data_IF_584838405656
#
_entry.id   IF_584838405656
#
_cell.length_a   1.000
_cell.length_b   1.000
_cell.length_c   1.000
_cell.angle_alpha   90.00
_cell.angle_beta   90.00
_cell.angle_gamma   90.00
#
_symmetry.space_group_name_H-M   'P 1'
#
loop_
_entity.id
_entity.type
_entity.pdbx_description
1 polymer ?
#
# COMPACT_ATOMS: atom_id res chain seq x y z
N UNK A 1 6.08 -1.31 -7.94
CA UNK A 1 5.28 -2.31 -8.97
C UNK A 1 4.73 -1.61 -9.68
N UNK A 2 4.49 -2.45 -10.89
CA UNK A 2 3.84 -2.14 -12.05
C UNK A 2 2.28 -2.12 -11.97
N UNK A 3 2.00 -0.78 -12.24
CA UNK A 3 0.53 -0.43 -12.42
C UNK A 3 -0.25 -1.64 -12.83
N UNK A 4 -1.27 -2.30 -12.13
CA UNK A 4 -2.26 -3.65 -12.59
C UNK A 4 -3.01 -3.04 -14.28
N UNK A 5 -3.18 -1.10 -13.96
CA UNK A 5 -3.81 -0.93 -15.36
C UNK A 5 -3.22 -0.18 -16.15
N UNK A 6 -1.92 -0.18 -16.38
CA UNK A 6 -0.95 0.50 -17.11
C UNK A 6 0.40 -0.47 -17.07
N UNK A 7 0.79 -1.39 -17.59
CA UNK A 7 2.21 -2.26 -17.33
C UNK A 7 3.61 -1.36 -17.88
N UNK A 8 3.23 0.34 -18.51
CA UNK A 8 4.14 1.14 -18.67
C UNK A 8 4.29 1.79 -17.53
N UNK A 9 3.87 2.19 -16.69
CA UNK A 9 3.83 2.61 -15.59
C UNK A 9 4.34 2.17 -14.08
N UNK A 10 5.41 2.22 -13.37
CA UNK A 10 5.94 2.11 -11.92
C UNK A 10 4.81 3.42 -11.34
N UNK A 11 4.30 2.32 -10.05
CA UNK A 11 3.95 3.14 -8.97
C UNK A 11 4.14 2.84 -7.59
N UNK A 12 4.99 3.72 -6.63
CA UNK A 12 5.12 3.62 -5.59
C UNK A 12 4.17 3.86 -4.54
N UNK A 13 3.68 2.87 -4.13
CA UNK A 13 2.62 2.60 -2.57
C UNK A 13 3.27 2.13 -1.42
N UNK A 14 2.46 2.13 -0.25
CA UNK A 14 2.94 1.73 1.15
C UNK A 14 1.74 0.83 1.35
N UNK A 15 2.83 -0.52 1.44
CA UNK A 15 2.10 -2.14 1.96
C UNK A 15 1.64 -1.51 3.56
N UNK A 16 0.15 -1.64 3.38
CA UNK A 16 -0.46 -1.46 4.84
C UNK A 16 -0.78 -3.04 5.33
N UNK A 17 -0.77 -4.25 4.59
CA UNK A 17 -1.18 -5.17 5.32
C UNK A 17 -0.33 -6.23 4.22
N UNK A 18 -0.38 -8.00 4.96
CA UNK A 18 0.52 -8.92 4.26
C UNK A 18 -0.61 -9.61 4.39
N UNK A 19 -0.29 -10.55 3.98
CA UNK A 19 -0.94 -12.50 3.32
C UNK A 19 -1.55 -12.60 5.32
N UNK A 20 -2.24 -12.73 5.28
CA UNK A 20 -3.62 -13.14 6.85
C UNK A 20 -3.82 -11.90 7.62
N UNK A 21 -3.10 -10.53 7.60
CA UNK A 21 -3.63 -9.69 8.17
C UNK A 21 -5.23 -8.92 7.84
N UNK A 22 -5.51 -8.37 8.97
CA UNK A 22 -6.83 -8.07 8.58
C UNK A 22 -6.58 -6.39 8.32
N UNK A 23 -6.91 -5.41 7.55
CA UNK A 23 -7.16 -4.27 7.39
C UNK A 23 -8.48 -3.86 6.78
N UNK A 24 -8.56 -2.67 7.81
CA UNK A 24 -9.57 -2.07 7.73
C UNK A 24 -9.54 -0.47 6.49
N UNK A 25 -10.00 -0.71 5.94
CA UNK A 25 -10.06 0.53 4.94
C UNK A 25 -11.26 1.73 5.12
N UNK A 26 -11.02 2.58 4.56
CA UNK A 26 -12.73 3.76 3.77
C UNK A 26 -12.78 3.30 2.68
N UNK A 27 -13.85 2.84 2.54
CA UNK A 27 -14.59 2.61 1.38
C UNK A 27 -14.55 3.82 0.22
N UNK A 28 -15.11 5.29 1.07
CA UNK A 28 -15.58 6.43 0.19
C UNK A 28 -14.58 7.82 1.27
N UNK A 29 -13.65 8.12 0.94
CA UNK A 29 -12.98 9.28 1.70
C UNK A 29 -13.79 10.82 1.99
N UNK A 30 -14.50 10.56 0.39
CA UNK A 30 -14.89 12.19 0.38
C UNK A 30 -16.61 11.96 0.34
N UNK A 31 -17.14 11.10 1.37
CA UNK A 31 -18.86 10.92 1.42
C UNK A 31 -18.92 11.26 2.94
N UNK A 32 -19.72 12.05 3.51
CA UNK A 32 -19.56 12.45 5.31
C UNK A 32 -20.21 11.09 5.76
N UNK A 33 -20.53 9.80 5.02
CA UNK A 33 -20.90 8.91 5.62
C UNK A 33 -19.42 7.53 5.23
N UNK A 34 -18.81 8.23 5.62
CA UNK A 34 -17.27 7.16 5.54
C UNK A 34 -17.37 6.01 6.09
N UNK A 35 -17.79 4.62 5.28
CA UNK A 35 -18.10 3.67 5.85
C UNK A 35 -16.56 2.59 5.68
N UNK A 36 -16.29 2.06 6.59
CA UNK A 36 -15.20 1.42 6.80
C UNK A 36 -15.66 -0.03 6.37
N UNK A 37 -14.44 -0.75 5.58
CA UNK A 37 -14.73 -2.24 5.51
C UNK A 37 -13.29 -2.86 6.05
N UNK A 38 -13.35 -4.04 6.54
CA UNK A 38 -12.47 -5.23 6.78
C UNK A 38 -11.67 -6.02 5.77
N UNK A 39 -11.08 -6.30 5.38
CA UNK A 39 -10.45 -7.35 4.37
C UNK A 39 -9.72 -8.28 5.41
N UNK A 40 -9.55 -9.56 5.31
CA UNK A 40 -8.27 -10.12 5.09
C UNK A 40 -7.33 -10.59 3.58
N UNK A 41 -6.25 -10.18 3.74
CA UNK A 41 -5.31 -9.97 2.89
C UNK A 41 -5.16 -11.87 2.28
N UNK A 42 -5.29 -12.10 1.32
CA UNK A 42 -5.22 -13.41 0.75
C UNK A 42 -3.70 -14.24 0.85
N UNK A 43 -3.77 -15.21 0.51
CA UNK A 43 -2.28 -15.79 0.26
C UNK A 43 -1.03 -15.08 -0.54
N UNK A 44 -0.26 -14.63 -0.78
CA UNK A 44 0.68 -14.52 -1.77
C UNK A 44 0.62 -13.13 -1.77
N UNK A 45 -0.36 -12.04 -1.20
CA UNK A 45 -0.55 -11.07 -1.83
C UNK A 45 -0.33 -9.69 -0.84
N UNK A 46 -0.53 -8.86 -1.03
CA UNK A 46 -0.17 -7.26 -0.17
C UNK A 46 -1.15 -6.02 -0.29
N UNK A 47 -2.03 -5.64 0.76
CA UNK A 47 -2.66 -4.45 0.48
C UNK A 47 -1.96 -3.22 0.98
N UNK A 48 -2.12 -2.74 -0.64
CA UNK A 48 -1.43 -1.45 -0.65
C UNK A 48 -2.61 -0.43 -0.44
N UNK A 49 -1.47 1.02 -0.26
CA UNK A 49 -2.69 2.32 -0.20
C UNK A 49 -1.48 3.50 -0.10
N UNK A 50 -2.07 4.50 -0.90
CA UNK A 50 -1.41 5.63 -1.30
C UNK A 50 -1.59 6.12 0.16
N UNK A 51 -0.38 7.43 -0.12
CA UNK A 51 -0.23 8.48 1.10
C UNK A 51 -1.90 9.51 1.01
N UNK A 52 -2.18 9.59 -0.47
CA UNK A 52 -3.16 10.70 -0.79
C UNK A 52 -4.21 9.79 -1.16
N UNK A 53 -5.28 9.69 -0.06
CA UNK A 53 -6.48 9.13 -0.13
C UNK A 53 -7.77 9.57 -1.13
N UNK A 54 -7.55 10.55 -1.26
CA UNK A 54 -8.57 11.66 -2.50
C UNK A 54 -8.19 11.51 -3.93
N UNK A 55 -6.53 10.76 -4.12
CA UNK A 55 -6.83 11.12 -5.78
C UNK A 55 -5.61 9.32 -5.81
N UNK A 56 -5.59 8.66 -4.72
CA UNK A 56 -5.02 7.77 -5.32
C UNK A 56 -5.87 6.29 -5.65
N UNK A 57 -5.16 5.55 -6.92
CA UNK A 57 -5.61 4.75 -7.07
C UNK A 57 -5.39 3.30 -6.54
N UNK A 58 -5.65 2.43 -5.12
CA UNK A 58 -5.13 1.46 -4.76
C UNK A 58 -5.64 0.38 -4.83
N UNK A 59 -5.52 -0.40 -3.51
CA UNK A 59 -6.06 -1.62 -3.21
C UNK A 59 -7.54 -1.31 -2.71
N UNK A 60 -8.01 0.01 -2.02
CA UNK A 60 -9.66 -0.03 -1.93
C UNK A 60 -10.31 0.06 -3.71
N UNK A 61 -9.45 0.40 -4.62
CA UNK A 61 -10.70 0.07 -6.10
C UNK A 61 -10.30 -1.30 -6.58
N UNK A 62 -9.27 -1.84 -6.86
CA UNK A 62 -8.53 -3.07 -7.23
C UNK A 62 -8.62 -4.29 -6.41
N UNK A 63 -8.40 -3.75 -4.82
CA UNK A 63 -7.96 -5.07 -4.35
C UNK A 63 -6.72 -5.31 -3.62
N UNK A 64 -6.49 -6.50 -3.59
CA UNK A 64 -5.35 -7.10 -2.57
C UNK A 64 -4.18 -7.20 -4.03
N UNK A 65 -2.82 -7.03 -4.15
CA UNK A 65 -2.19 -7.21 -5.42
C UNK A 65 -1.42 -8.23 -4.92
N UNK A 66 -0.86 -9.26 -6.00
CA UNK A 66 -0.30 -10.27 -5.84
C UNK A 66 1.31 -9.53 -5.50
N UNK A 67 2.47 -10.59 -4.57
CA UNK A 67 3.80 -9.98 -4.48
C UNK A 67 4.48 -10.70 -6.18
N UNK A 68 3.86 -10.59 -6.95
CA UNK A 68 4.76 -11.20 -8.33
C UNK A 68 4.44 -9.48 -9.30
N UNK A 69 3.85 -8.80 -8.93
CA UNK A 69 4.01 -7.43 -9.40
C UNK A 69 4.96 -6.30 -8.25
N UNK A 70 5.16 -6.56 -7.20
CA UNK A 70 6.34 -6.01 -6.59
C UNK A 70 7.39 -6.12 -7.64
N UNK A 71 7.95 -5.01 -7.97
CA UNK A 71 9.49 -4.94 -8.51
C UNK A 71 10.39 -4.34 -7.72
N UNK A 72 10.51 -3.80 -6.50
CA UNK A 72 11.40 -3.60 -5.58
C UNK A 72 10.72 -3.02 -4.23
N UNK A 73 11.18 -3.05 -3.12
CA UNK A 73 11.42 -2.38 -1.82
C UNK A 73 12.22 -1.43 -1.62
N UNK A 74 11.48 -0.06 -1.11
CA UNK A 74 12.15 1.22 -1.21
C UNK A 74 12.81 0.72 0.49
N UNK A 75 14.57 1.07 0.05
CA UNK A 75 14.77 1.19 1.77
C UNK A 75 15.58 2.02 2.12
N UNK A 76 15.51 2.89 1.16
CA UNK A 76 16.44 4.40 1.44
C UNK A 76 16.15 5.50 0.79
N UNK A 77 15.90 6.66 1.78
CA UNK A 77 15.67 8.07 1.71
C UNK A 77 16.61 8.67 1.71
N UNK A 78 16.13 9.52 0.42
CA UNK A 78 17.93 10.26 0.34
C UNK A 78 17.65 12.24 0.33
N UNK A 79 16.27 12.65 0.68
CA UNK A 79 16.19 13.96 0.84
C UNK A 79 14.97 13.84 1.35
N UNK A 80 14.14 14.88 2.18
CA UNK A 80 15.98 15.99 2.81
C UNK A 80 16.95 15.63 3.17
N UNK A 81 17.84 15.85 3.29
CA UNK A 81 19.05 15.21 4.16
C UNK A 81 19.26 15.19 5.79
N UNK A 82 18.15 16.13 6.35
CA UNK A 82 18.41 16.23 7.44
C UNK A 82 17.03 14.70 8.04
N UNK A 83 17.14 13.67 6.77
CA UNK A 83 16.07 12.61 7.11
C UNK A 83 16.87 11.60 6.25
N UNK A 84 18.26 11.71 5.40
CA UNK A 84 18.75 10.73 4.71
C UNK A 84 18.82 9.43 5.86
N UNK A 85 18.52 8.41 5.40
CA UNK A 85 19.07 7.64 6.24
C UNK A 85 18.02 5.96 5.71
N UNK A 86 18.34 4.76 6.01
CA UNK A 86 17.34 3.41 5.94
C UNK A 86 16.22 3.80 6.66
N UNK A 87 15.37 2.80 5.34
CA UNK A 87 13.88 2.85 5.75
C UNK A 87 13.92 1.93 6.58
N UNK A 88 14.40 1.75 7.67
CA UNK A 88 13.52 0.49 8.83
C UNK A 88 12.60 0.08 8.71
N UNK A 89 12.87 -1.40 8.42
CA UNK A 89 11.63 -2.34 8.63
C UNK A 89 11.17 -2.02 9.79
N UNK A 90 10.18 -1.56 10.51
CA UNK A 90 9.09 -1.46 11.06
C UNK A 90 8.69 -2.94 11.98
N UNK A 91 9.70 -3.40 12.47
CA UNK A 91 9.47 -4.58 13.63
C UNK A 91 8.09 -5.23 13.22
N UNK A 92 8.29 -6.81 13.44
CA UNK A 92 7.15 -7.41 13.91
C UNK A 92 7.26 -7.42 14.90
N UNK A 93 6.46 -6.71 15.76
CA UNK A 93 6.17 -7.13 17.04
C UNK A 93 5.60 -8.46 17.96
N UNK A 94 6.28 -8.87 18.28
CA UNK A 94 6.38 -10.60 18.88
C UNK A 94 4.76 -10.51 19.59
#
# INVERSE_FOLDING_TARGET
MISPEDPRKSVVKRVVGMQGDSVTYLVDPGKSDSSSRTVVVPQDHVWVQGDNIFASNDSRQFGAVPYGLITGKIFCRVWPPESFGAIDDATKQS
#
